data_IF_346041789957
#
_entry.id   IF_346041789957
#
_cell.length_a   1.000
_cell.length_b   1.000
_cell.length_c   1.000
_cell.angle_alpha   90.00
_cell.angle_beta   90.00
_cell.angle_gamma   90.00
#
_symmetry.space_group_name_H-M   'P 1'
#
loop_
_entity.id
_entity.type
_entity.pdbx_description
1 polymer ?
#
# COMPACT_ATOMS: atom_id res chain seq x y z
N UNK A 1 -16.63 -7.27 33.07
CA UNK A 1 -15.65 -6.48 31.98
C UNK A 1 -15.73 -5.33 31.24
N UNK A 2 -15.23 -4.28 32.00
CA UNK A 2 -15.75 -2.48 32.15
C UNK A 2 -14.35 -2.23 32.31
N UNK A 3 -13.46 -2.45 31.15
CA UNK A 3 -12.03 -1.11 31.36
C UNK A 3 -12.70 0.03 30.75
N UNK A 4 -11.94 1.10 31.52
CA UNK A 4 -11.49 2.33 30.21
C UNK A 4 -11.94 2.04 28.87
N UNK A 5 -11.91 1.47 28.28
CA UNK A 5 -11.20 1.78 26.72
C UNK A 5 -11.93 0.59 26.05
N UNK A 6 -13.31 0.41 26.28
CA UNK A 6 -13.98 -0.71 25.42
C UNK A 6 -14.40 0.01 24.15
N UNK A 7 -14.92 1.16 24.43
CA UNK A 7 -15.60 1.52 23.30
C UNK A 7 -14.50 2.15 22.04
N UNK A 8 -13.53 2.38 22.86
CA UNK A 8 -12.28 2.36 21.67
C UNK A 8 -11.98 1.13 21.50
N UNK A 9 -11.97 -0.03 21.97
CA UNK A 9 -11.90 -1.15 21.20
C UNK A 9 -12.97 -1.75 20.32
N UNK A 10 -13.79 -1.78 20.11
CA UNK A 10 -15.25 -1.92 19.23
C UNK A 10 -14.90 -1.40 18.66
N UNK A 11 -14.47 0.50 18.63
CA UNK A 11 -14.52 1.34 17.71
C UNK A 11 -13.04 0.54 16.71
N UNK A 12 -11.93 0.42 16.92
CA UNK A 12 -10.70 -0.13 16.15
C UNK A 12 -11.35 -1.51 15.85
N UNK A 13 -12.01 -2.64 16.02
CA UNK A 13 -12.80 -3.37 15.91
C UNK A 13 -13.24 -2.78 14.18
N UNK A 14 -14.06 -2.18 14.36
CA UNK A 14 -15.00 -1.67 13.12
C UNK A 14 -13.83 -1.35 12.01
N UNK A 15 -12.77 -0.64 12.63
CA UNK A 15 -12.13 0.02 11.57
C UNK A 15 -10.93 -1.01 10.83
N UNK A 16 -11.24 -2.20 11.18
CA UNK A 16 -10.29 -3.24 10.47
C UNK A 16 -9.16 -3.45 11.58
N UNK A 17 -9.35 -3.61 12.80
CA UNK A 17 -8.01 -4.00 13.56
C UNK A 17 -8.92 -4.48 14.87
N UNK A 18 -9.20 -5.83 14.81
CA UNK A 18 -10.60 -6.84 15.68
C UNK A 18 -9.91 -7.44 16.73
N UNK A 19 -7.88 -7.31 16.61
CA UNK A 19 -7.58 -8.29 17.40
C UNK A 19 -7.20 -7.55 18.33
N UNK A 20 -7.39 -7.87 19.83
CA UNK A 20 -6.92 -7.33 21.19
C UNK A 20 -5.76 -7.10 21.50
N UNK A 21 -5.35 -7.92 21.37
CA UNK A 21 -3.86 -8.30 21.20
C UNK A 21 -3.04 -6.99 20.84
N UNK A 22 -3.39 -6.50 19.72
CA UNK A 22 -2.59 -5.39 18.94
C UNK A 22 -3.68 -4.06 19.21
N UNK A 23 -4.77 -4.08 19.38
CA UNK A 23 -5.24 -3.20 19.46
C UNK A 23 -5.30 -2.35 21.13
N UNK A 24 -5.09 -3.57 21.96
CA UNK A 24 -5.05 -2.18 23.95
C UNK A 24 -3.78 -2.22 23.58
N UNK A 25 -2.87 -2.39 23.51
CA UNK A 25 -1.29 -1.93 24.08
C UNK A 25 -1.31 -0.81 22.84
N UNK A 26 -1.93 -0.78 21.82
CA UNK A 26 -2.10 0.75 21.26
C UNK A 26 -3.08 1.45 21.84
N UNK A 27 -3.32 1.27 22.14
CA UNK A 27 -4.52 2.59 22.85
C UNK A 27 -4.18 3.12 24.24
N UNK A 28 -3.35 1.53 24.87
CA UNK A 28 -2.14 2.03 26.10
C UNK A 28 -1.35 3.07 25.83
N UNK A 29 -0.49 2.79 24.80
CA UNK A 29 0.17 3.60 24.69
C UNK A 29 0.38 5.32 23.82
N UNK A 30 -1.31 5.65 23.35
CA UNK A 30 -1.55 6.56 23.10
C UNK A 30 -2.24 7.34 24.18
N UNK A 31 -2.08 6.53 25.55
CA UNK A 31 -3.23 7.25 26.90
C UNK A 31 -4.51 7.36 25.80
N UNK A 32 -4.98 5.76 25.79
CA UNK A 32 -6.58 5.66 25.35
C UNK A 32 -6.96 7.00 23.99
N UNK A 33 -6.20 7.72 23.08
CA UNK A 33 -6.51 8.11 22.01
C UNK A 33 -6.98 7.25 21.16
N UNK A 34 -8.09 7.03 21.00
CA UNK A 34 -8.25 6.38 19.42
C UNK A 34 -7.89 6.74 18.18
N UNK A 35 -7.73 7.91 18.11
CA UNK A 35 -6.84 8.23 16.96
C UNK A 35 -5.38 8.09 16.72
N UNK A 36 -4.92 8.44 18.26
CA UNK A 36 -3.30 8.05 18.09
C UNK A 36 -2.96 6.42 17.84
N UNK A 37 -4.14 5.66 18.49
CA UNK A 37 -4.39 4.30 18.39
C UNK A 37 -4.21 4.10 16.95
N UNK A 38 -4.98 4.32 16.48
CA UNK A 38 -5.02 3.93 14.90
C UNK A 38 -3.82 4.35 14.00
N UNK A 39 -3.61 5.27 14.30
CA UNK A 39 -2.31 5.82 13.22
C UNK A 39 -0.76 5.04 13.61
N UNK A 40 -1.14 4.39 14.88
CA UNK A 40 0.01 3.31 15.29
C UNK A 40 0.15 1.91 14.73
N UNK A 41 -1.56 1.82 14.88
CA UNK A 41 -2.06 0.31 13.81
C UNK A 41 -1.69 0.21 12.44
N UNK A 42 -2.18 1.66 12.20
CA UNK A 42 -2.36 1.59 10.31
C UNK A 42 -0.89 1.81 9.61
N UNK A 43 0.45 2.69 10.45
CA UNK A 43 1.94 2.81 10.16
C UNK A 43 2.21 1.69 9.71
N UNK A 44 2.65 0.54 10.14
CA UNK A 44 3.23 -0.45 9.44
C UNK A 44 2.80 -1.18 8.33
N UNK A 45 1.29 -0.93 8.34
CA UNK A 45 0.53 -1.70 6.77
C UNK A 45 1.13 -0.46 6.18
N UNK A 46 1.13 0.79 6.22
CA UNK A 46 0.98 1.87 5.08
C UNK A 46 2.70 2.13 5.01
N UNK A 47 4.00 1.68 6.18
CA UNK A 47 5.18 1.67 5.68
C UNK A 47 5.81 1.10 4.15
N UNK A 48 5.21 -0.03 3.93
CA UNK A 48 5.46 -0.70 2.26
C UNK A 48 5.06 -0.33 1.65
N UNK A 49 3.88 0.62 1.21
CA UNK A 49 3.26 1.31 -0.13
C UNK A 49 4.16 2.55 -0.01
N UNK A 50 5.04 3.56 1.44
CA UNK A 50 5.18 4.80 1.12
C UNK A 50 7.24 4.34 0.50
N UNK A 51 7.32 3.18 1.27
CA UNK A 51 8.70 3.08 0.54
C UNK A 51 8.74 2.42 -0.57
N UNK A 52 8.05 1.90 -1.54
CA UNK A 52 7.65 1.75 -2.54
C UNK A 52 7.79 2.80 -3.92
N UNK A 53 7.17 3.81 -3.16
CA UNK A 53 7.17 5.31 -4.01
C UNK A 53 8.30 5.77 -3.83
N UNK A 54 9.18 6.02 -2.64
CA UNK A 54 10.28 6.43 -2.87
C UNK A 54 11.22 5.26 -3.13
N UNK A 55 11.19 4.52 -3.59
CA UNK A 55 12.38 3.09 -4.46
C UNK A 55 12.57 4.01 -6.09
N UNK A 56 13.31 3.82 -6.36
CA UNK A 56 13.46 4.21 -8.05
C UNK A 56 12.55 2.68 -8.98
N UNK A 57 11.79 3.03 -9.76
CA UNK A 57 10.74 1.70 -10.10
C UNK A 57 12.50 0.88 -11.16
N UNK A 58 12.34 -0.67 -10.77
CA UNK A 58 13.10 -1.32 -10.94
C UNK A 58 13.05 -1.20 -12.72
N UNK A 59 14.09 -2.33 -13.02
CA UNK A 59 13.60 -2.02 -14.63
C UNK A 59 12.30 -2.81 -14.84
N UNK A 60 11.89 -2.33 -16.49
CA UNK A 60 11.08 -2.91 -16.95
C UNK A 60 10.84 -4.54 -16.92
N UNK A 61 9.87 -5.44 -16.60
CA UNK A 61 9.68 -6.56 -17.09
C UNK A 61 8.93 -7.03 -18.03
N UNK A 62 9.15 -6.80 -19.42
CA UNK A 62 8.39 -7.04 -20.80
C UNK A 62 7.24 -8.65 -20.75
N UNK A 63 7.70 -9.34 -19.42
CA UNK A 63 7.21 -11.15 -19.48
C UNK A 63 6.10 -10.68 -18.34
N UNK A 64 5.83 -9.26 -18.15
CA UNK A 64 5.16 -9.21 -16.81
C UNK A 64 3.47 -9.78 -16.94
N UNK A 65 2.76 -10.44 -16.05
CA UNK A 65 1.71 -11.29 -16.57
C UNK A 65 0.49 -10.40 -16.58
N UNK A 66 0.44 -9.18 -15.82
CA UNK A 66 -0.37 -8.14 -15.96
C UNK A 66 0.41 -7.19 -16.67
N UNK A 67 -0.25 -7.44 -17.71
CA UNK A 67 -0.16 -6.01 -18.99
C UNK A 67 -0.62 -4.69 -18.41
N UNK A 68 -1.39 -4.39 -17.83
CA UNK A 68 -2.00 -3.20 -17.48
C UNK A 68 -1.05 -2.52 -16.07
N UNK A 69 -0.65 -3.15 -15.27
CA UNK A 69 0.43 -2.62 -14.32
C UNK A 69 1.39 -2.64 -15.27
N UNK A 70 2.38 -3.36 -16.21
CA UNK A 70 3.26 -2.73 -17.20
C UNK A 70 3.20 -1.45 -17.87
N UNK A 71 2.07 -1.23 -18.41
CA UNK A 71 1.40 0.10 -19.15
C UNK A 71 1.74 1.26 -17.93
N UNK A 72 1.28 1.15 -16.93
CA UNK A 72 1.58 1.75 -15.91
C UNK A 72 2.40 2.39 -15.81
N UNK A 73 3.09 1.65 -15.40
CA UNK A 73 4.75 1.63 -14.68
C UNK A 73 5.52 2.14 -16.48
N UNK A 74 5.58 1.78 -17.53
CA UNK A 74 5.87 2.64 -18.58
C UNK A 74 5.83 3.89 -18.88
N UNK A 75 4.57 4.21 -18.44
CA UNK A 75 3.81 5.75 -18.37
C UNK A 75 4.56 6.33 -17.27
N UNK A 76 4.70 5.92 -16.58
CA UNK A 76 5.11 6.06 -14.57
C UNK A 76 6.74 6.97 -15.32
N UNK A 77 7.62 5.99 -16.10
CA UNK A 77 8.80 5.89 -16.30
C UNK A 77 9.65 6.30 -17.37
N UNK A 78 9.06 6.04 -18.98
CA UNK A 78 9.71 6.62 -20.04
C UNK A 78 8.73 7.24 -20.17
N UNK A 79 8.95 8.66 -20.95
CA UNK A 79 8.69 10.24 -21.81
C UNK A 79 7.72 9.52 -22.98
N UNK A 80 6.63 8.39 -22.57
CA UNK A 80 5.40 8.19 -23.91
C UNK A 80 4.25 9.03 -23.23
N UNK A 81 3.77 9.82 -24.35
CA UNK A 81 2.94 10.74 -24.55
C UNK A 81 1.28 9.97 -24.21
N UNK A 82 1.00 8.85 -24.27
CA UNK A 82 -0.13 8.30 -24.44
C UNK A 82 -0.27 6.93 -24.49
N UNK A 83 -1.30 6.05 -23.53
CA UNK A 83 -1.70 5.06 -22.94
C UNK A 83 -1.44 4.04 -24.24
N UNK A 84 -1.97 4.47 -25.43
CA UNK A 84 -1.46 3.25 -27.11
C UNK A 84 -0.06 3.42 -27.01
N UNK A 85 0.55 4.57 -26.48
CA UNK A 85 1.92 4.13 -27.23
C UNK A 85 2.72 3.67 -25.72
N UNK A 86 2.35 3.60 -24.63
CA UNK A 86 2.75 2.51 -23.97
C UNK A 86 2.42 1.24 -24.01
N UNK A 87 1.28 1.08 -24.85
CA UNK A 87 1.02 -1.00 -24.66
C UNK A 87 1.69 -1.03 -26.05
N UNK A 88 1.99 -0.09 -27.28
CA UNK A 88 2.91 -0.45 -28.07
C UNK A 88 4.79 -0.64 -27.72
N UNK A 89 5.11 -0.20 -26.60
CA UNK A 89 6.14 -0.02 -25.97
C UNK A 89 6.13 -1.87 -25.01
N UNK A 90 4.97 -1.74 -24.77
CA UNK A 90 5.25 -3.29 -23.91
C UNK A 90 5.18 -4.35 -24.78
N UNK A 91 4.36 -4.39 -25.98
CA UNK A 91 4.34 -5.36 -26.81
C UNK A 91 5.54 -5.77 -27.89
N UNK A 92 6.38 -4.47 -28.09
CA UNK A 92 7.69 -4.02 -28.72
C UNK A 92 8.78 -4.52 -27.86
N UNK A 93 8.67 -4.72 -26.37
CA UNK A 93 9.61 -5.41 -25.26
C UNK A 93 9.82 -6.80 -25.56
N UNK A 94 8.89 -7.16 -25.40
CA UNK A 94 8.66 -8.87 -25.50
C UNK A 94 8.55 -9.23 -26.29
N UNK A 95 8.22 -8.96 -27.55
CA UNK A 95 8.52 -9.31 -28.90
C UNK A 95 10.16 -9.39 -29.55
N UNK A 96 10.85 -8.18 -28.76
CA UNK A 96 12.18 -8.11 -28.67
C UNK A 96 12.72 -8.86 -27.34
N UNK A 97 12.68 -9.43 -26.92
CA UNK A 97 12.84 -10.22 -25.97
C UNK A 97 13.68 -9.02 -24.69
N UNK A 98 13.52 -8.36 -24.30
CA UNK A 98 13.81 -7.18 -23.79
C UNK A 98 13.64 -7.04 -22.34
#
# INVERSE_FOLDING_TARGET
LTGPHWAQLRALSALGFPERSEAAPALQRNGGSLWGALKDLQRPRLCPFLLRLWRPPGPLDFDYPDQQALVRRILATLDVASWGRALLVASLGRELGL
#
